data_IF_440942942036
#
_entry.id   IF_440942942036
#
_cell.length_a   1.000
_cell.length_b   1.000
_cell.length_c   1.000
_cell.angle_alpha   90.00
_cell.angle_beta   90.00
_cell.angle_gamma   90.00
#
_symmetry.space_group_name_H-M   'P 1'
#
loop_
_entity.id
_entity.type
_entity.pdbx_description
1 polymer ?
#
# COMPACT_ATOMS: atom_id res chain seq x y z
N UNK A 1 26.89 -7.02 -13.18
CA UNK A 1 25.54 -6.33 -13.89
C UNK A 1 24.17 -7.12 -14.32
N UNK A 2 23.36 -5.80 -13.90
CA UNK A 2 21.53 -7.34 -13.91
C UNK A 2 20.76 -7.81 -15.00
N UNK A 3 21.03 -9.43 -15.67
CA UNK A 3 20.22 -9.58 -16.36
C UNK A 3 18.98 -10.29 -16.03
N UNK A 4 17.98 -9.19 -14.87
CA UNK A 4 16.94 -10.04 -14.37
C UNK A 4 16.17 -8.52 -14.99
N UNK A 5 16.31 -7.33 -15.27
CA UNK A 5 16.00 -6.20 -15.48
C UNK A 5 15.02 -6.12 -17.10
N UNK A 6 15.63 -7.18 -17.52
CA UNK A 6 15.08 -7.15 -19.44
C UNK A 6 14.02 -8.15 -19.66
N UNK A 7 13.32 -8.74 -18.90
CA UNK A 7 12.33 -9.87 -18.76
C UNK A 7 10.99 -9.50 -18.81
N UNK A 8 10.56 -8.09 -18.19
CA UNK A 8 9.59 -7.54 -17.70
C UNK A 8 8.53 -6.68 -18.72
N UNK A 9 8.73 -6.25 -19.69
CA UNK A 9 8.19 -5.91 -20.99
C UNK A 9 7.49 -5.83 -21.73
N UNK A 10 6.07 -7.58 -21.78
CA UNK A 10 6.02 -8.42 -22.82
C UNK A 10 4.07 -8.47 -22.64
N UNK A 11 3.19 -7.29 -22.43
CA UNK A 11 2.11 -7.62 -22.90
C UNK A 11 1.18 -6.60 -22.87
N UNK A 12 1.23 -5.52 -23.66
CA UNK A 12 0.35 -3.89 -23.71
C UNK A 12 -1.23 -4.48 -23.24
N UNK A 13 -1.58 -5.18 -22.18
CA UNK A 13 -2.85 -5.30 -22.06
C UNK A 13 -3.21 -3.78 -21.46
N UNK A 14 -4.28 -2.98 -22.43
CA UNK A 14 -4.64 -2.28 -21.41
C UNK A 14 -5.73 -2.24 -20.33
N UNK A 15 -5.31 -1.70 -19.60
CA UNK A 15 -5.94 -2.12 -18.11
C UNK A 15 -7.37 -1.78 -18.15
N UNK A 16 -8.03 -2.88 -18.06
CA UNK A 16 -9.56 -2.76 -17.97
C UNK A 16 -9.44 -2.23 -17.06
N UNK A 17 -10.36 -0.71 -16.82
CA UNK A 17 -11.00 -0.18 -15.82
C UNK A 17 -12.25 -0.78 -15.68
N UNK A 18 -12.55 -0.77 -14.36
CA UNK A 18 -13.44 -1.65 -14.05
C UNK A 18 -14.75 -0.71 -14.51
N UNK A 19 -15.72 -1.72 -14.30
CA UNK A 19 -16.80 -1.03 -15.12
C UNK A 19 -17.64 0.17 -14.42
N UNK A 20 -18.09 1.22 -14.48
CA UNK A 20 -18.98 2.26 -13.76
C UNK A 20 -20.31 1.53 -12.81
N UNK A 21 -20.07 1.71 -12.03
CA UNK A 21 -21.51 1.49 -10.88
C UNK A 21 -23.02 1.31 -11.25
N UNK A 22 -23.25 0.15 -10.84
CA UNK A 22 -24.92 0.24 -11.43
C UNK A 22 -25.39 1.18 -10.00
N UNK A 23 -26.70 1.95 -10.43
CA UNK A 23 -27.43 2.57 -9.26
C UNK A 23 -28.13 1.24 -8.64
N UNK A 24 -27.53 1.43 -6.85
CA UNK A 24 -28.34 0.41 -6.05
C UNK A 24 -27.55 -0.71 -5.01
N UNK A 25 -26.11 -0.51 -5.62
CA UNK A 25 -25.11 -1.36 -4.73
C UNK A 25 -24.95 -0.58 -3.32
N UNK A 26 -25.04 -1.31 -2.19
CA UNK A 26 -24.49 -0.53 -1.41
C UNK A 26 -23.37 -0.36 -0.98
N UNK A 27 -22.97 0.76 -0.47
CA UNK A 27 -21.18 1.73 -0.32
C UNK A 27 -20.62 0.47 0.70
N UNK A 28 -20.98 -0.05 1.51
CA UNK A 28 -20.16 -0.98 2.52
C UNK A 28 -19.98 -2.25 1.83
N UNK A 29 -20.73 -2.59 1.00
CA UNK A 29 -20.67 -3.79 0.10
C UNK A 29 -19.56 -3.97 -1.07
N UNK A 30 -19.51 -2.34 -1.49
CA UNK A 30 -18.70 -2.10 -2.63
C UNK A 30 -17.70 -2.20 -2.15
N UNK A 31 -17.39 -1.34 -1.11
CA UNK A 31 -16.22 -1.43 -0.66
C UNK A 31 -15.32 -1.94 -0.07
N UNK A 32 -15.94 -3.76 0.25
CA UNK A 32 -15.49 -4.87 -0.03
C UNK A 32 -14.79 -5.90 -0.78
N UNK A 33 -15.36 -5.65 -2.22
CA UNK A 33 -15.32 -5.92 -3.73
C UNK A 33 -13.36 -6.06 -4.30
N UNK A 34 -12.78 -6.68 -4.27
CA UNK A 34 -11.60 -7.13 -4.50
C UNK A 34 -10.63 -7.53 -3.30
N UNK A 35 -9.43 -7.23 -3.76
CA UNK A 35 -8.46 -7.22 -2.98
C UNK A 35 -7.94 -6.29 -1.97
N UNK A 36 -7.29 -6.30 -0.77
CA UNK A 36 -7.24 -5.06 0.00
C UNK A 36 -5.63 -4.75 -0.18
N UNK A 37 -5.36 -3.83 -0.18
CA UNK A 37 -3.94 -3.06 0.01
C UNK A 37 -2.99 -4.46 0.90
N UNK A 38 -1.50 -4.78 0.03
CA UNK A 38 -0.72 -5.90 0.89
C UNK A 38 0.09 -5.18 1.08
N UNK A 39 0.55 -4.64 2.27
CA UNK A 39 1.50 -3.88 2.65
C UNK A 39 3.18 -5.19 2.31
N UNK A 40 4.04 -4.63 1.21
CA UNK A 40 5.24 -5.67 1.17
C UNK A 40 6.73 -4.96 1.46
N UNK A 41 6.26 -3.70 2.00
CA UNK A 41 7.39 -2.94 2.31
C UNK A 41 6.73 -2.08 3.48
N UNK A 42 7.36 -1.83 5.12
CA UNK A 42 8.19 -3.31 5.29
C UNK A 42 7.29 -4.60 5.16
N UNK A 43 7.60 -5.49 5.24
CA UNK A 43 7.31 -6.84 5.65
C UNK A 43 6.50 -6.97 7.36
N UNK A 44 5.97 -8.15 7.06
CA UNK A 44 5.02 -8.14 8.13
C UNK A 44 6.24 -8.41 9.39
N UNK A 45 5.81 -8.10 10.51
CA UNK A 45 6.15 -8.52 11.88
C UNK A 45 8.00 -8.61 12.02
N UNK A 46 8.20 -7.43 11.11
CA UNK A 46 9.71 -7.45 11.55
C UNK A 46 10.02 -5.95 12.11
N UNK A 47 11.27 -6.23 13.31
CA UNK A 47 11.44 -5.56 13.89
C UNK A 47 12.72 -4.35 13.26
N UNK A 48 12.08 -3.33 13.15
CA UNK A 48 12.84 -2.79 11.87
C UNK A 48 13.81 -1.90 12.93
N UNK A 49 15.16 -1.72 12.89
CA UNK A 49 16.27 -1.25 13.29
C UNK A 49 16.11 0.11 12.55
N UNK A 50 16.30 1.22 13.07
CA UNK A 50 16.26 2.77 12.67
C UNK A 50 17.90 3.02 12.02
N UNK A 51 18.80 2.69 10.72
CA UNK A 51 19.74 3.19 10.52
C UNK A 51 19.77 4.89 10.77
N UNK A 52 20.81 5.48 10.63
CA UNK A 52 21.17 7.08 11.01
C UNK A 52 20.37 7.97 9.70
N UNK A 53 19.67 7.87 9.11
CA UNK A 53 18.41 8.25 8.40
C UNK A 53 17.15 8.26 8.86
N UNK A 54 16.63 7.32 9.89
CA UNK A 54 15.72 7.23 10.89
C UNK A 54 14.85 7.19 10.23
N UNK A 55 14.69 6.62 9.11
CA UNK A 55 13.29 6.60 8.10
C UNK A 55 13.02 5.19 7.72
N UNK A 56 11.83 4.70 7.28
CA UNK A 56 11.12 3.46 6.42
C UNK A 56 10.55 3.45 5.29
N UNK A 57 10.71 2.77 4.31
CA UNK A 57 9.82 2.71 3.21
C UNK A 57 8.82 2.16 3.18
N UNK A 58 7.55 2.30 2.81
CA UNK A 58 6.41 2.13 2.49
C UNK A 58 6.01 1.92 1.50
N UNK A 59 5.48 0.63 0.85
CA UNK A 59 4.91 0.14 -0.45
C UNK A 59 3.70 -0.91 -0.18
N UNK A 60 2.88 -0.64 -0.90
CA UNK A 60 1.57 -2.17 -0.93
C UNK A 60 1.92 -2.21 -2.61
N UNK A 61 1.03 -3.76 -2.39
CA UNK A 61 0.50 -4.01 -3.63
C UNK A 61 -1.21 -3.69 -3.60
N UNK A 62 -1.20 -3.06 -4.69
CA UNK A 62 -2.95 -2.98 -4.62
C UNK A 62 -3.27 -3.81 -5.86
N UNK A 63 -5.39 -3.94 -5.89
CA UNK A 63 -5.93 -4.12 -7.28
C UNK A 63 -5.19 -3.39 -8.19
N UNK A 64 -5.45 -3.41 -9.34
CA UNK A 64 -4.91 -2.66 -10.87
C UNK A 64 -5.97 -1.55 -10.91
N UNK A 65 -7.01 -0.79 -10.55
CA UNK A 65 -7.71 -0.15 -10.62
C UNK A 65 -7.63 1.22 -9.61
N UNK A 66 -7.07 0.57 -8.25
CA UNK A 66 -6.70 1.46 -7.43
C UNK A 66 -5.60 2.74 -8.01
N UNK A 67 -5.92 3.91 -7.24
CA UNK A 67 -5.19 5.19 -7.65
C UNK A 67 -4.49 5.75 -7.15
N UNK A 68 -4.92 5.59 -5.84
CA UNK A 68 -4.42 6.54 -4.83
C UNK A 68 -4.22 4.94 -3.32
N UNK A 69 -3.51 5.10 -2.72
CA UNK A 69 -3.08 4.58 -1.25
C UNK A 69 -2.63 5.82 -0.17
N UNK A 70 -3.42 5.64 1.11
CA UNK A 70 -3.47 6.48 1.85
C UNK A 70 -2.86 5.79 3.26
N UNK A 71 -1.71 6.39 3.64
CA UNK A 71 -0.83 5.26 4.65
C UNK A 71 -0.90 6.24 6.27
N UNK A 72 -0.75 5.22 7.14
CA UNK A 72 -1.51 5.44 8.52
C UNK A 72 -0.11 4.48 9.30
N UNK A 73 0.37 4.98 10.25
CA UNK A 73 0.73 4.63 11.88
C UNK A 73 -0.56 4.64 12.80
N UNK A 74 -1.03 3.64 13.34
CA UNK A 74 -2.20 3.94 14.08
C UNK A 74 -3.13 5.31 13.63
N UNK A 75 -3.64 6.07 14.35
CA UNK A 75 -4.40 7.01 13.85
C UNK A 75 -3.45 8.25 13.00
N UNK A 76 -2.31 8.24 13.05
CA UNK A 76 -1.77 9.21 12.79
C UNK A 76 -1.16 9.10 10.49
N UNK A 77 -1.55 10.33 9.97
CA UNK A 77 -1.53 10.18 9.30
C UNK A 77 -0.20 10.30 8.50
N UNK A 78 0.38 9.64 7.43
CA UNK A 78 2.04 9.57 7.01
C UNK A 78 1.74 10.13 5.46
N UNK A 79 1.02 9.69 4.85
CA UNK A 79 1.27 10.11 3.56
C UNK A 79 -0.16 9.61 2.62
N UNK A 80 -0.48 10.57 1.42
CA UNK A 80 -1.14 9.89 0.08
C UNK A 80 0.08 9.85 -0.73
N UNK A 81 -0.03 8.55 -1.59
CA UNK A 81 1.01 8.19 -2.28
C UNK A 81 -0.11 7.47 -3.54
N UNK A 82 0.69 7.72 -4.99
CA UNK A 82 0.11 6.66 -6.15
C UNK A 82 0.77 4.83 -5.96
N UNK A 83 -0.35 3.90 -6.09
CA UNK A 83 0.34 2.15 -5.81
C UNK A 83 1.83 1.77 -6.70
N UNK A 84 2.15 2.68 -7.06
CA UNK A 84 3.79 2.66 -7.76
C UNK A 84 4.67 3.64 -7.23
N UNK A 85 4.67 4.74 -6.03
CA UNK A 85 5.31 5.45 -5.53
C UNK A 85 6.06 4.39 -4.25
N UNK A 86 7.27 4.90 -3.77
CA UNK A 86 7.45 4.75 -2.60
C UNK A 86 7.65 6.00 -1.31
N UNK A 87 7.19 5.95 -0.24
CA UNK A 87 7.12 7.06 0.31
C UNK A 87 8.24 6.60 1.62
N UNK A 88 8.86 7.56 2.44
CA UNK A 88 9.58 7.68 2.98
C UNK A 88 9.14 8.44 4.91
N UNK A 89 8.77 7.13 5.10
CA UNK A 89 8.44 7.58 7.04
C UNK A 89 9.25 7.34 7.84
N UNK A 90 9.46 8.83 8.48
CA UNK A 90 10.28 9.37 9.24
C UNK A 90 9.20 8.89 11.17
N UNK A 91 9.58 7.90 10.98
CA UNK A 91 9.30 7.19 12.47
C UNK A 91 10.07 7.27 13.47
N UNK A 92 9.41 7.18 14.52
CA UNK A 92 9.89 7.20 15.93
C UNK A 92 10.38 5.97 16.48
N UNK A 93 10.99 5.22 17.58
CA UNK A 93 11.05 4.19 17.62
C UNK A 93 9.63 4.00 18.63
N UNK A 94 9.27 2.90 18.73
CA UNK A 94 7.70 2.66 19.57
C UNK A 94 7.09 1.26 18.79
N UNK A 95 6.02 1.10 18.48
CA UNK A 95 4.99 -0.14 17.92
C UNK A 95 4.27 0.45 17.31
N UNK A 96 3.59 0.37 15.81
CA UNK A 96 2.87 1.15 15.32
C UNK A 96 2.24 -0.67 14.64
N UNK A 97 0.95 0.08 14.57
CA UNK A 97 -0.10 -0.89 13.39
C UNK A 97 -0.22 0.08 11.93
N UNK A 98 0.61 -0.36 10.92
CA UNK A 98 0.68 0.62 10.06
C UNK A 98 -0.52 -0.16 8.75
N UNK A 99 -0.97 1.39 8.79
CA UNK A 99 -2.23 0.75 7.77
C UNK A 99 -2.13 1.50 6.09
N UNK A 100 -2.20 0.19 5.08
CA UNK A 100 -2.63 1.03 3.88
C UNK A 100 -4.16 1.22 3.19
N UNK A 101 -5.03 2.14 3.60
CA UNK A 101 -5.88 2.19 2.90
C UNK A 101 -6.23 2.76 1.56
N UNK A 102 -6.73 2.17 0.46
CA UNK A 102 -7.02 2.40 -0.68
C UNK A 102 -8.24 3.42 -1.01
N UNK A 103 -7.90 4.20 -2.60
CA UNK A 103 -9.61 4.96 -3.00
C UNK A 103 -11.19 3.91 -2.67
N UNK A 104 -10.84 2.44 -2.57
CA UNK A 104 -12.23 1.93 -2.53
C UNK A 104 -12.60 1.94 -1.29
N UNK A 105 -11.38 2.22 -0.57
CA UNK A 105 -12.12 1.89 1.31
C UNK A 105 -11.66 0.22 1.64
N UNK A 106 -10.69 -0.49 0.96
CA UNK A 106 -10.08 -1.52 1.42
C UNK A 106 -8.63 -1.15 2.43
N UNK A 107 -8.63 -2.02 3.34
CA UNK A 107 -7.44 -1.73 4.14
C UNK A 107 -6.93 -2.81 4.14
N UNK A 108 -5.45 -2.91 4.27
CA UNK A 108 -4.55 -4.18 4.92
C UNK A 108 -3.50 -3.13 5.72
N UNK A 109 -3.41 -4.32 6.86
CA UNK A 109 -2.45 -3.46 8.36
C UNK A 109 -1.37 -4.58 8.46
N UNK A 110 -0.40 -3.93 9.09
CA UNK A 110 0.83 -5.12 9.65
C UNK A 110 1.06 -4.33 10.94
N UNK A 111 1.51 -4.86 11.79
CA UNK A 111 2.56 -4.58 12.94
C UNK A 111 3.93 -4.77 12.44
N UNK A 112 4.57 -3.48 13.33
CA UNK A 112 5.43 -2.73 12.77
C UNK A 112 6.38 -2.53 14.53
N UNK A 113 7.36 -3.29 14.71
CA UNK A 113 8.33 -2.49 16.13
C UNK A 113 9.80 -1.96 15.44
N UNK A 114 10.05 -0.23 15.95
CA UNK A 114 11.04 0.45 15.17
C UNK A 114 11.32 0.60 16.78
N UNK A 115 13.09 0.22 16.21
CA UNK A 115 13.80 -0.01 17.58
C UNK A 115 15.01 1.16 17.10
#
# INVERSE_FOLDING_TARGET
PTELLSLFRRAGVPRKLPPPFLPGTSPEMIARTGNAPQIISPAERHNILLTSAGTIALRAKTDADVREIYWFAGNAFIARTNPQDVVTWKAAPGSYELTALDDHGRAGASNVTVR
#
